data_IF_466804656269
#
_entry.id   IF_466804656269
#
_cell.length_a   1.000
_cell.length_b   1.000
_cell.length_c   1.000
_cell.angle_alpha   90.00
_cell.angle_beta   90.00
_cell.angle_gamma   90.00
#
_symmetry.space_group_name_H-M   'P 1'
#
loop_
_entity.id
_entity.type
_entity.pdbx_description
1 polymer ?
#
# COMPACT_ATOMS: atom_id res chain seq x y z
N UNK A 1 -8.74 11.58 -14.43
CA UNK A 1 -7.96 10.89 -13.68
C UNK A 1 -5.81 11.03 -13.68
N UNK A 2 -6.04 10.62 -15.06
CA UNK A 2 -4.60 10.86 -15.66
C UNK A 2 -3.88 11.88 -15.46
N UNK A 3 -4.42 13.15 -14.83
CA UNK A 3 -3.99 14.26 -14.74
C UNK A 3 -3.27 14.28 -13.18
N UNK A 4 -4.17 13.63 -12.19
CA UNK A 4 -4.16 13.33 -10.61
C UNK A 4 -2.83 12.73 -10.41
N UNK A 5 -2.28 11.73 -11.29
CA UNK A 5 -1.69 11.02 -10.97
C UNK A 5 -0.22 11.22 -11.52
N UNK A 6 -0.17 12.13 -12.89
CA UNK A 6 0.78 13.01 -13.49
C UNK A 6 1.32 13.79 -12.31
N UNK A 7 0.04 14.82 -11.79
CA UNK A 7 0.95 15.44 -10.61
C UNK A 7 1.57 14.75 -9.51
N UNK A 8 0.99 13.72 -9.12
CA UNK A 8 1.55 13.20 -8.24
C UNK A 8 2.94 12.79 -8.13
N UNK A 9 3.21 12.48 -8.88
CA UNK A 9 4.67 11.52 -10.11
C UNK A 9 5.74 12.69 -10.25
N UNK A 10 5.20 13.86 -10.49
CA UNK A 10 5.82 15.25 -10.81
C UNK A 10 6.38 15.35 -9.57
N UNK A 11 5.55 15.77 -8.20
CA UNK A 11 5.92 16.46 -6.79
C UNK A 11 6.47 15.13 -6.38
N UNK A 12 6.50 14.02 -6.15
CA UNK A 12 6.79 12.97 -5.42
C UNK A 12 8.48 12.64 -6.18
N UNK A 13 8.79 12.61 -7.32
CA UNK A 13 9.54 11.58 -8.07
C UNK A 13 9.23 10.37 -8.45
N UNK A 14 7.90 9.76 -7.91
CA UNK A 14 7.68 8.32 -8.12
C UNK A 14 7.66 7.93 -9.73
N UNK A 15 7.63 7.06 -10.50
CA UNK A 15 7.78 6.45 -11.95
C UNK A 15 5.80 6.96 -11.57
N UNK A 16 5.40 7.91 -13.17
CA UNK A 16 4.14 7.38 -13.47
C UNK A 16 3.03 6.65 -14.09
N UNK A 17 4.08 5.45 -14.50
CA UNK A 17 3.44 3.90 -15.00
C UNK A 17 3.30 2.74 -13.69
N UNK A 18 3.94 2.81 -12.73
CA UNK A 18 3.96 2.45 -11.36
C UNK A 18 2.78 2.73 -10.88
N UNK A 19 2.66 4.31 -10.63
CA UNK A 19 1.45 5.05 -10.22
C UNK A 19 -0.06 4.36 -10.74
N UNK A 20 0.22 4.57 -12.17
CA UNK A 20 -0.97 4.34 -13.38
C UNK A 20 -1.12 2.93 -12.83
N UNK A 21 -0.42 2.19 -12.89
CA UNK A 21 -0.65 0.35 -13.13
C UNK A 21 -0.94 0.26 -11.71
N UNK A 22 -0.96 0.95 -10.56
CA UNK A 22 -1.49 0.73 -9.04
C UNK A 22 -2.38 1.25 -9.07
N UNK A 23 -2.90 2.23 -9.60
CA UNK A 23 -4.68 2.34 -9.51
C UNK A 23 -5.55 1.65 -10.46
N UNK A 24 -5.05 0.98 -11.61
CA UNK A 24 -6.07 0.17 -12.40
C UNK A 24 -6.08 -0.90 -11.40
N UNK A 25 -4.67 -1.54 -11.06
CA UNK A 25 -5.32 -2.69 -9.88
C UNK A 25 -6.39 -2.63 -8.98
N UNK A 26 -5.94 -1.42 -8.27
CA UNK A 26 -6.71 -1.28 -7.29
C UNK A 26 -8.32 -0.61 -7.12
N UNK A 27 -8.22 -0.19 -8.15
CA UNK A 27 -9.67 0.85 -8.61
C UNK A 27 -10.33 0.44 -10.13
N UNK A 28 -9.44 0.21 -10.71
CA UNK A 28 -9.96 -0.11 -12.60
C UNK A 28 -10.24 1.82 -12.66
N UNK A 29 -8.88 2.52 -12.09
CA UNK A 29 -8.93 3.86 -12.62
C UNK A 29 -10.36 4.61 -11.66
N UNK A 30 -10.86 4.11 -10.99
CA UNK A 30 -12.18 4.68 -9.83
C UNK A 30 -11.60 5.61 -9.12
N UNK A 31 -12.12 7.08 -9.21
CA UNK A 31 -11.84 7.74 -7.67
C UNK A 31 -12.65 7.32 -6.15
N UNK A 32 -13.80 7.03 -6.80
CA UNK A 32 -15.02 6.62 -6.16
C UNK A 32 -14.91 4.87 -5.09
N UNK A 33 -14.23 4.05 -6.54
CA UNK A 33 -14.17 2.80 -5.35
C UNK A 33 -13.83 2.49 -4.03
N UNK A 34 -14.84 1.40 -4.04
CA UNK A 34 -15.26 1.03 -2.60
C UNK A 34 -15.58 -0.19 -2.71
N UNK A 35 -14.46 -1.12 -1.61
CA UNK A 35 -14.36 -2.41 -1.68
C UNK A 35 -15.77 -2.60 -0.52
N UNK A 36 -16.40 -3.98 -0.95
CA UNK A 36 -17.86 -4.04 -0.08
C UNK A 36 -17.28 -4.74 1.29
N UNK A 37 -16.32 -5.46 1.55
CA UNK A 37 -15.73 -6.19 2.54
C UNK A 37 -14.67 -5.64 3.71
N UNK A 38 -14.27 -4.53 3.07
CA UNK A 38 -13.51 -3.58 3.57
C UNK A 38 -13.20 -2.28 3.89
N UNK A 39 -12.77 -1.24 4.52
CA UNK A 39 -12.58 0.29 4.29
C UNK A 39 -12.03 0.52 3.49
N UNK A 40 -11.61 -0.30 2.44
CA UNK A 40 -10.75 0.33 1.17
C UNK A 40 -11.57 1.27 0.55
N UNK A 41 -10.71 2.59 0.06
CA UNK A 41 -11.51 3.59 -0.57
C UNK A 41 -10.86 4.19 -1.43
N UNK A 42 -11.03 4.55 -2.35
CA UNK A 42 -10.52 6.05 -3.77
C UNK A 42 -10.01 4.68 -4.45
N UNK A 43 -9.34 5.65 -5.51
CA UNK A 43 -8.33 5.61 -6.29
C UNK A 43 -7.31 4.50 -6.43
N UNK A 44 -6.71 4.18 -5.00
CA UNK A 44 -5.45 3.46 -4.69
C UNK A 44 -6.07 2.50 -3.36
N UNK A 45 -7.15 2.44 -3.41
CA UNK A 45 -8.45 1.31 -2.20
C UNK A 45 -7.54 1.62 -0.85
N UNK A 46 -7.20 2.70 -0.39
CA UNK A 46 -6.63 3.45 1.19
C UNK A 46 -7.67 2.78 1.87
N UNK A 47 -7.56 1.58 3.03
CA UNK A 47 -8.17 1.19 4.52
C UNK A 47 -7.43 2.59 5.26
N UNK A 48 -8.64 2.56 5.84
CA UNK A 48 -8.53 3.56 6.82
C UNK A 48 -7.19 4.13 7.86
N UNK A 49 -7.13 2.80 8.09
CA UNK A 49 -5.62 2.80 9.23
C UNK A 49 -4.46 3.59 8.55
N UNK A 50 -4.70 2.96 7.47
CA UNK A 50 -3.07 3.38 6.50
C UNK A 50 -3.61 4.84 5.60
N UNK A 51 -4.55 5.22 5.76
CA UNK A 51 -4.84 6.19 4.83
C UNK A 51 -4.06 7.10 6.25
N UNK A 52 -5.14 7.72 7.43
CA UNK A 52 -4.55 8.56 8.45
C UNK A 52 -2.93 7.99 9.06
N UNK A 53 -2.38 7.41 8.83
CA UNK A 53 -0.72 7.08 9.52
C UNK A 53 -0.34 7.92 8.13
N UNK A 54 -0.53 8.06 6.65
CA UNK A 54 -0.13 8.40 5.55
C UNK A 54 -0.01 10.26 5.62
N UNK A 55 -1.47 10.07 5.57
CA UNK A 55 -1.88 11.69 6.10
C UNK A 55 -0.86 12.49 7.38
N UNK A 56 -1.01 11.62 8.13
CA UNK A 56 0.24 12.25 9.60
C UNK A 56 1.17 12.65 9.41
N UNK A 57 1.63 11.39 8.57
CA UNK A 57 3.28 11.85 8.33
C UNK A 57 3.39 12.92 6.89
N UNK A 58 2.83 12.59 6.05
CA UNK A 58 2.74 13.39 4.79
C UNK A 58 2.10 14.43 4.25
N UNK A 59 0.83 14.70 5.38
CA UNK A 59 -0.22 15.40 4.52
C UNK A 59 0.40 17.16 4.85
N UNK A 60 0.81 17.47 5.40
CA UNK A 60 1.48 18.49 5.88
C UNK A 60 2.57 18.98 4.32
N UNK A 61 3.27 18.03 3.97
CA UNK A 61 4.20 18.24 2.72
C UNK A 61 3.33 19.10 1.37
N UNK A 62 1.62 18.41 1.54
CA UNK A 62 0.85 18.41 0.26
C UNK A 62 -0.08 19.18 0.33
N UNK A 63 -0.06 20.29 1.18
CA UNK A 63 -0.80 21.40 1.74
C UNK A 63 -2.12 20.86 2.21
N UNK A 64 -1.83 19.40 2.88
CA UNK A 64 -2.74 18.62 3.82
C UNK A 64 -2.75 18.97 5.15
N UNK A 65 -1.80 20.30 5.52
CA UNK A 65 -1.28 20.57 7.00
C UNK A 65 -2.61 20.71 7.91
N UNK A 66 -3.45 21.23 8.01
CA UNK A 66 -4.68 20.75 9.03
C UNK A 66 -5.12 19.25 8.96
N UNK A 67 -5.12 18.78 7.90
CA UNK A 67 -5.32 17.26 8.50
C UNK A 67 -4.41 16.61 9.20
N UNK A 68 -2.69 16.82 8.82
CA UNK A 68 -2.27 16.39 9.65
C UNK A 68 -2.09 16.62 11.26
N UNK A 69 -2.27 17.41 11.44
CA UNK A 69 -1.99 18.53 12.44
C UNK A 69 -3.52 17.65 13.17
N UNK A 70 -4.19 17.10 12.71
CA UNK A 70 -5.55 16.64 13.36
C UNK A 70 -5.68 15.36 13.71
N UNK A 71 -4.35 14.48 13.05
CA UNK A 71 -4.27 12.85 13.13
C UNK A 71 -2.93 13.09 14.12
N UNK A 72 -3.27 12.14 15.10
CA UNK A 72 -2.57 11.72 16.12
C UNK A 72 -2.03 10.76 16.24
N UNK A 73 -1.29 10.08 16.09
CA UNK A 73 -0.84 8.26 15.90
C UNK A 73 -1.66 7.64 15.20
N UNK A 74 -2.10 8.40 13.84
CA UNK A 74 -3.44 7.27 13.42
C UNK A 74 -4.35 7.38 13.44
N UNK A 75 -5.17 7.96 14.42
CA UNK A 75 -6.43 8.88 15.27
C UNK A 75 -7.12 9.95 15.06
N UNK A 76 -8.09 10.36 15.21
CA UNK A 76 -8.44 11.79 14.67
C UNK A 76 -9.85 12.11 15.99
N UNK A 77 -9.65 12.72 16.55
CA UNK A 77 -10.58 12.95 17.85
C UNK A 77 -11.82 13.17 17.97
N UNK A 78 -11.69 14.33 16.84
CA UNK A 78 -13.68 15.00 16.38
C UNK A 78 -13.76 13.90 15.60
N UNK A 79 -15.12 13.65 15.17
CA UNK A 79 -15.44 12.76 14.60
C UNK A 79 -15.61 13.57 12.93
N UNK A 80 -16.18 14.72 12.86
CA UNK A 80 -16.72 15.65 12.08
C UNK A 80 -15.07 15.99 10.95
N UNK A 81 -14.15 15.98 11.74
CA UNK A 81 -12.67 16.22 11.25
C UNK A 81 -12.56 14.74 10.55
N UNK A 82 -12.54 13.75 11.30
CA UNK A 82 -12.44 12.50 10.96
C UNK A 82 -12.86 12.34 9.40
N UNK A 83 -14.34 12.68 9.31
CA UNK A 83 -14.43 12.12 8.16
C UNK A 83 -14.78 13.07 7.02
N UNK A 84 -13.61 14.43 7.12
CA UNK A 84 -13.77 15.18 6.30
C UNK A 84 -11.71 14.89 5.86
N UNK A 85 -11.28 14.33 6.81
CA UNK A 85 -9.74 13.54 6.19
C UNK A 85 -10.15 12.08 5.93
N UNK A 86 -11.65 11.72 6.47
CA UNK A 86 -11.29 9.86 5.41
C UNK A 86 -11.98 10.27 4.18
N UNK A 87 -12.64 11.15 4.06
CA UNK A 87 -13.26 11.84 2.54
C UNK A 87 -12.23 12.14 1.53
N UNK A 88 -11.29 12.88 1.55
CA UNK A 88 -10.02 12.60 1.04
C UNK A 88 -9.53 11.80 0.20
N UNK A 89 -9.83 10.52 0.27
CA UNK A 89 -9.62 9.30 0.00
C UNK A 89 -10.25 9.31 -1.45
N UNK A 90 -11.43 10.06 -1.77
CA UNK A 90 -12.20 10.03 -3.11
C UNK A 90 -11.63 11.24 -3.95
N UNK A 91 -10.67 12.11 -3.39
CA UNK A 91 -10.01 12.84 -4.13
C UNK A 91 -8.83 12.53 -4.89
N UNK A 92 -8.91 12.25 -6.17
CA UNK A 92 -7.55 12.10 -6.54
C UNK A 92 -6.28 12.60 -6.61
N UNK A 93 -6.19 13.81 -6.51
CA UNK A 93 -4.81 14.48 -6.26
C UNK A 93 -4.41 14.00 -4.86
N UNK A 94 -5.35 14.28 -3.44
CA UNK A 94 -5.03 13.93 -2.37
C UNK A 94 -4.57 12.15 -2.45
N UNK A 95 -5.32 11.12 -3.36
CA UNK A 95 -5.34 9.81 -3.08
C UNK A 95 -3.93 9.19 -3.99
N UNK A 96 -3.85 10.45 -4.87
CA UNK A 96 -2.23 9.91 -5.65
C UNK A 96 -1.06 10.28 -5.17
N UNK A 97 -1.59 11.90 -4.06
CA UNK A 97 -0.39 11.86 -3.46
C UNK A 97 -0.19 11.16 -2.53
N UNK A 98 -0.73 11.12 -1.98
CA UNK A 98 -0.86 9.68 -0.57
C UNK A 98 0.07 8.40 -0.88
N UNK A 99 -0.95 7.94 -2.17
CA UNK A 99 -0.20 6.35 -2.42
C UNK A 99 1.24 6.81 -3.31
N UNK A 100 1.58 8.13 -3.82
CA UNK A 100 3.13 8.12 -4.10
C UNK A 100 4.22 7.99 -2.33
N UNK A 101 3.81 8.89 -1.79
CA UNK A 101 4.48 8.96 -0.56
C UNK A 101 4.27 7.42 0.27
N UNK A 102 3.14 6.65 0.46
CA UNK A 102 2.90 5.43 0.55
C UNK A 102 4.50 4.40 -0.04
N UNK A 103 5.06 4.41 -1.65
CA UNK A 103 5.36 4.14 -2.06
C UNK A 103 6.67 4.12 -2.15
N UNK A 104 6.90 5.62 -1.70
CA UNK A 104 8.30 5.67 -1.29
C UNK A 104 8.68 5.41 -0.37
N UNK A 105 8.12 5.51 1.11
CA UNK A 105 7.87 4.75 2.27
C UNK A 105 8.29 3.62 2.25
N UNK A 106 7.63 2.74 1.67
CA UNK A 106 7.36 0.89 1.18
C UNK A 106 8.91 1.16 0.31
N UNK A 107 9.75 1.38 -0.35
CA UNK A 107 10.91 1.35 -1.19
C UNK A 107 11.87 1.28 -0.03
N UNK A 108 11.72 2.79 0.94
CA UNK A 108 13.13 2.82 1.54
C UNK A 108 12.75 2.29 3.04
N UNK A 109 11.93 1.66 3.53
CA UNK A 109 12.13 0.26 4.10
C UNK A 109 12.41 -0.74 3.78
N UNK A 110 12.09 -1.11 2.25
CA UNK A 110 12.50 -2.03 1.56
C UNK A 110 13.93 -2.70 1.14
N UNK A 111 14.45 -0.96 1.28
CA UNK A 111 15.75 -0.84 1.05
C UNK A 111 16.92 -1.14 1.66
N UNK A 112 16.66 -1.02 3.35
CA UNK A 112 16.88 -1.53 4.80
C UNK A 112 17.20 -2.45 4.42
N UNK A 113 16.49 -3.87 4.13
CA UNK A 113 16.00 -4.67 4.37
C UNK A 113 17.13 -5.75 3.32
N UNK A 114 16.65 -5.37 1.94
CA UNK A 114 17.39 -6.06 0.77
C UNK A 114 18.95 -5.17 0.37
N UNK A 115 19.31 -4.31 0.60
CA UNK A 115 20.57 -3.46 0.60
C UNK A 115 20.45 -3.22 -0.68
N UNK A 116 19.22 -3.76 -1.63
CA UNK A 116 19.35 -2.48 -2.95
C UNK A 116 18.25 -2.18 -3.10
N UNK A 117 17.94 -1.16 -4.27
CA UNK A 117 16.69 -0.83 -4.60
C UNK A 117 15.73 -2.21 -4.74
N UNK A 118 14.25 -2.26 -4.58
CA UNK A 118 13.39 -3.17 -4.65
C UNK A 118 13.04 -3.34 -6.51
N UNK A 119 12.86 -4.44 -6.13
CA UNK A 119 11.74 -4.24 -7.83
C UNK A 119 10.30 -3.69 -7.74
N UNK A 120 9.64 -3.83 -9.18
CA UNK A 120 8.22 -3.78 -8.97
C UNK A 120 7.27 -5.21 -8.19
N UNK A 121 7.48 -5.86 -8.10
CA UNK A 121 7.00 -6.52 -7.30
C UNK A 121 7.40 -7.08 -6.13
N UNK A 122 8.92 -6.27 -5.53
CA UNK A 122 8.60 -6.22 -4.29
C UNK A 122 8.54 -4.90 -3.58
N UNK A 123 8.32 -4.38 -4.20
CA UNK A 123 7.40 -2.86 -4.01
C UNK A 123 5.69 -2.79 -3.82
N UNK A 124 5.35 -3.97 -4.71
CA UNK A 124 3.97 -4.42 -4.66
C UNK A 124 3.68 -5.33 -4.05
N UNK A 125 4.41 -6.41 -3.25
CA UNK A 125 4.34 -6.72 -2.06
C UNK A 125 4.48 -5.71 -0.67
N UNK A 126 5.10 -5.30 -0.05
CA UNK A 126 5.36 -4.07 0.38
C UNK A 126 3.82 -2.96 0.29
N UNK A 127 2.83 -3.14 -0.94
CA UNK A 127 1.67 -2.80 -0.81
C UNK A 127 0.53 -3.25 -0.53
N UNK A 128 0.81 -4.50 -0.52
CA UNK A 128 -0.15 -5.87 -0.48
C UNK A 128 -0.20 -6.23 1.13
N UNK A 129 1.28 -6.91 1.35
CA UNK A 129 1.23 -7.22 2.77
C UNK A 129 1.61 -5.72 4.27
N UNK A 130 1.62 -4.81 3.39
CA UNK A 130 2.11 -3.82 4.51
C UNK A 130 3.47 -3.93 4.20
N UNK A 131 4.68 -3.08 4.72
CA UNK A 131 6.01 -2.84 4.90
C UNK A 131 6.55 -4.06 5.58
N UNK A 132 6.04 -4.38 7.16
CA UNK A 132 7.05 -4.95 7.94
C UNK A 132 6.36 -6.93 7.52
N UNK A 133 5.00 -7.00 6.80
CA UNK A 133 5.12 -8.15 6.45
C UNK A 133 6.01 -8.31 5.15
N UNK A 134 5.72 -7.52 4.16
CA UNK A 134 6.76 -7.81 3.26
C UNK A 134 8.24 -7.52 3.76
N UNK A 135 8.58 -6.91 4.59
CA UNK A 135 10.22 -7.16 4.99
C UNK A 135 10.31 -8.52 5.60
N UNK A 136 9.55 -8.95 6.63
CA UNK A 136 9.60 -10.47 6.65
C UNK A 136 9.65 -11.52 5.64
N UNK A 137 8.55 -10.99 4.74
CA UNK A 137 8.60 -12.53 3.53
C UNK A 137 9.84 -12.31 2.77
N UNK A 138 10.74 -11.21 2.66
CA UNK A 138 11.31 -11.11 1.50
C UNK A 138 12.79 -11.29 2.66
N UNK A 139 13.28 -11.15 4.04
CA UNK A 139 14.09 -11.77 4.71
C UNK A 139 13.67 -13.22 4.46
N UNK A 140 12.84 -13.74 4.74
CA UNK A 140 12.12 -15.36 4.86
C UNK A 140 12.84 -15.74 3.24
N UNK A 141 12.36 -15.35 1.94
CA UNK A 141 13.10 -15.72 0.77
C UNK A 141 14.09 -15.68 0.82
N UNK A 142 14.80 -14.84 0.93
CA UNK A 142 16.32 -15.04 1.08
C UNK A 142 17.06 -15.31 1.89
N UNK A 143 16.66 -16.48 2.91
CA UNK A 143 17.43 -16.87 4.28
C UNK A 143 16.38 -18.36 4.16
N UNK A 144 15.28 -18.94 3.43
CA UNK A 144 14.42 -19.89 3.76
C UNK A 144 13.75 -20.00 2.56
N UNK A 145 14.07 -20.13 1.48
CA UNK A 145 13.21 -19.76 0.31
C UNK A 145 11.62 -20.89 0.32
N UNK A 146 11.87 -22.00 1.11
CA UNK A 146 11.07 -23.22 1.59
C UNK A 146 10.07 -23.31 2.12
N UNK A 147 10.76 -22.32 3.27
CA UNK A 147 9.76 -22.02 4.80
C UNK A 147 8.21 -21.46 4.15
N UNK A 148 7.19 -22.16 4.80
CA UNK A 148 5.73 -22.14 4.59
C UNK A 148 5.04 -20.40 4.52
N UNK A 149 4.73 -20.04 3.66
CA UNK A 149 4.09 -18.51 3.47
C UNK A 149 3.13 -18.05 3.92
N UNK A 150 2.44 -19.02 5.00
CA UNK A 150 1.60 -18.56 5.94
C UNK A 150 2.35 -18.58 7.51
N UNK A 151 3.24 -19.31 7.08
CA UNK A 151 4.45 -18.96 8.65
C UNK A 151 4.85 -17.89 8.73
N UNK A 152 5.20 -17.04 7.94
CA UNK A 152 5.97 -16.21 7.90
C UNK A 152 4.61 -14.86 8.46
N UNK A 153 3.31 -14.88 7.27
CA UNK A 153 2.23 -13.82 7.05
C UNK A 153 0.84 -14.92 7.23
N UNK A 154 0.54 -14.80 8.53
CA UNK A 154 -0.50 -15.83 9.04
C UNK A 154 -1.59 -15.01 8.87
N UNK A 155 -2.04 -13.68 9.12
CA UNK A 155 -3.01 -13.20 8.64
C UNK A 155 -3.22 -13.01 6.97
N UNK A 156 -2.20 -12.71 6.45
CA UNK A 156 -2.33 -11.71 5.04
C UNK A 156 -2.75 -13.60 4.47
N UNK A 157 -2.64 -14.70 4.53
CA UNK A 157 -2.32 -16.15 4.22
C UNK A 157 -4.35 -16.62 4.42
N UNK A 158 -4.79 -15.93 5.67
CA UNK A 158 -5.82 -16.43 5.61
C UNK A 158 -6.91 -15.37 4.57
N UNK A 159 -6.45 -14.51 5.15
CA UNK A 159 -7.35 -13.45 4.20
C UNK A 159 -7.41 -13.15 2.49
N UNK A 160 -6.43 -14.05 2.31
CA UNK A 160 -5.92 -14.33 0.25
C UNK A 160 -5.29 -15.49 0.15
N UNK A 161 -6.50 -16.16 0.11
CA UNK A 161 -6.11 -17.86 0.22
C UNK A 161 -5.25 -18.74 -1.63
N UNK A 162 -6.22 -17.51 -2.09
CA UNK A 162 -5.39 -18.00 -3.59
C UNK A 162 -3.89 -17.18 -4.10
N UNK A 163 -3.66 -16.31 -3.06
CA UNK A 163 -2.10 -16.01 -2.94
C UNK A 163 -1.28 -17.42 -2.43
N UNK A 164 -1.63 -17.50 -1.01
CA UNK A 164 -0.92 -18.25 -0.12
C UNK A 164 -1.07 -19.26 -0.44
N UNK A 165 -1.94 -20.01 -1.07
CA UNK A 165 -2.53 -21.68 -1.05
C UNK A 165 -2.62 -22.18 -2.61
N UNK A 166 -1.67 -23.60 -2.88
CA UNK A 166 -2.02 -24.24 -3.95
C UNK A 166 -3.54 -25.36 -3.27
N UNK A 167 -4.51 -25.09 -3.71
CA UNK A 167 -5.27 -25.95 -3.08
C UNK A 167 -5.75 -25.72 -1.29
N UNK A 168 -5.74 -27.16 -0.99
CA UNK A 168 -5.70 -27.03 0.47
C UNK A 168 -4.09 -27.05 1.14
N UNK A 169 -3.06 -27.00 0.02
CA UNK A 169 -1.24 -27.02 0.73
C UNK A 169 -1.15 -25.47 0.43
N UNK A 170 -0.35 -25.09 1.60
CA UNK A 170 0.11 -23.71 1.58
C UNK A 170 1.29 -23.68 0.76
N UNK A 171 1.50 -22.89 0.05
CA UNK A 171 2.76 -22.37 -0.42
C UNK A 171 3.92 -21.74 0.02
N UNK A 172 4.78 -22.00 -0.33
CA UNK A 172 6.17 -21.51 0.20
C UNK A 172 6.14 -20.02 -0.36
N UNK A 173 7.11 -19.40 0.56
CA UNK A 173 7.71 -17.88 -0.13
C UNK A 173 8.13 -17.72 -1.28
N UNK A 174 8.92 -19.00 -1.57
CA UNK A 174 9.59 -19.29 -3.24
C UNK A 174 8.17 -19.14 -4.46
N UNK A 175 7.24 -20.11 -3.70
CA UNK A 175 6.34 -20.12 -4.36
C UNK A 175 5.41 -19.18 -4.79
N UNK A 176 5.00 -18.22 -3.65
CA UNK A 176 4.10 -17.19 -3.57
C UNK A 176 4.62 -15.91 -4.13
N UNK A 177 6.45 -15.45 -4.20
CA UNK A 177 6.86 -14.84 -4.78
C UNK A 177 6.88 -15.40 -6.65
N UNK A 178 6.81 -16.28 -7.23
CA UNK A 178 6.29 -16.33 -8.69
C UNK A 178 5.19 -16.04 -9.07
N UNK A 179 4.28 -16.04 -7.97
CA UNK A 179 2.55 -16.14 -8.36
C UNK A 179 3.05 -14.44 -8.82
N UNK A 180 3.34 -13.62 -7.67
CA UNK A 180 3.42 -12.34 -7.42
C UNK A 180 4.22 -11.48 -8.47
N UNK A 181 5.08 -12.48 -9.33
CA UNK A 181 5.79 -11.97 -10.43
C UNK A 181 5.32 -12.05 -11.84
N UNK A 182 3.92 -12.94 -11.87
CA UNK A 182 3.78 -13.71 -12.97
C UNK A 182 2.40 -12.17 -13.50
#
# INVERSE_FOLDING_TARGET
>A
MTAAISRAASRTGVDFNYLVAQARIESGLNPQAQARTSSARGLYQFVDSTWLRTVDKHGAKHGMGWADEAVNGGRVADPAMRAQIMALRDNPDASALMAAELALDNRDGLRATLGREPDSSELYLAHFLGLGGAQGFLSALASNPDISAEQVNPAAARANRGIFYDGARARTVAEDMTVIRD
#
